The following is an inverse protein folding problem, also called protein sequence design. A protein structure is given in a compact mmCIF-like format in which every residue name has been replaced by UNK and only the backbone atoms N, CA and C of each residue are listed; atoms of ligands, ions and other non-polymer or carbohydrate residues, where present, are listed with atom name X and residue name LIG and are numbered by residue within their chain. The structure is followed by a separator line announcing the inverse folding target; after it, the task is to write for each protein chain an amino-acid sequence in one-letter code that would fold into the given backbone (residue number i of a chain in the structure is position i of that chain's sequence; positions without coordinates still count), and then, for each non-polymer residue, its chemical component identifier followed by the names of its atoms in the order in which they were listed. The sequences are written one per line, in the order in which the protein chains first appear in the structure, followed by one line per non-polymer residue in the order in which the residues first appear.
data_IF_190329892025
#
_entry.id   IF_190329892025
#
_cell.length_a   1.000
_cell.length_b   1.000
_cell.length_c   1.000
_cell.angle_alpha   90.00
_cell.angle_beta   90.00
_cell.angle_gamma   90.00
#
_symmetry.space_group_name_H-M   'P 1'
#
loop_
_entity.id
_entity.type
_entity.pdbx_description
1 polymer ?
#
# COMPACT_ATOMS: atom_id res chain seq x y z
N UNK A 1 -3.01 12.66 15.22
CA UNK A 1 -3.61 11.39 14.55
C UNK A 1 -2.86 10.34 15.11
N UNK A 2 -3.58 9.43 15.39
CA UNK A 2 -3.43 7.97 15.63
C UNK A 2 -2.55 7.18 14.86
N UNK A 3 -1.33 6.66 15.53
CA UNK A 3 -0.86 5.52 14.97
C UNK A 3 -1.14 4.53 13.67
N UNK A 4 -2.73 4.28 13.65
CA UNK A 4 -3.37 3.65 12.78
C UNK A 4 -3.49 4.84 11.26
N UNK A 5 -3.81 5.95 11.75
CA UNK A 5 -3.81 6.95 10.80
C UNK A 5 -2.62 6.99 9.67
N UNK A 6 -1.20 6.90 10.63
CA UNK A 6 0.00 6.63 10.08
C UNK A 6 0.40 5.64 8.88
N UNK A 7 -0.26 4.81 9.67
CA UNK A 7 0.36 3.39 9.02
C UNK A 7 -0.85 3.43 7.70
N UNK A 8 -1.71 3.52 7.95
CA UNK A 8 -2.66 3.62 6.72
C UNK A 8 -2.01 4.80 5.58
N UNK A 9 -2.16 5.76 5.90
CA UNK A 9 -1.34 6.71 5.16
C UNK A 9 0.14 6.76 4.17
N UNK A 10 1.22 5.46 5.10
CA UNK A 10 1.93 5.18 4.59
C UNK A 10 1.46 4.14 3.98
N UNK A 11 0.85 3.42 3.53
CA UNK A 11 0.34 2.42 2.88
C UNK A 11 -0.05 2.19 1.77
N UNK A 12 -0.99 3.85 1.80
CA UNK A 12 -1.30 4.24 0.84
C UNK A 12 -0.45 4.95 -0.42
N UNK A 13 0.57 5.42 -0.07
CA UNK A 13 1.72 6.20 -0.47
C UNK A 13 2.44 4.96 -1.34
N UNK A 14 2.85 3.68 -0.68
CA UNK A 14 3.70 2.43 -1.11
C UNK A 14 2.74 1.77 -1.83
N UNK A 15 1.42 1.90 -1.47
CA UNK A 15 0.14 1.22 -2.68
C UNK A 15 0.34 1.98 -3.93
N UNK A 16 0.50 3.29 -3.88
CA UNK A 16 0.63 4.14 -5.08
C UNK A 16 1.80 4.19 -5.64
N UNK A 17 2.63 4.08 -4.99
CA UNK A 17 4.14 3.85 -6.26
C UNK A 17 4.11 2.15 -6.32
N UNK A 18 3.86 1.31 -5.70
CA UNK A 18 3.91 -0.21 -6.34
C UNK A 18 3.00 -0.09 -7.64
N UNK A 19 1.78 0.54 -7.91
CA UNK A 19 0.88 0.54 -9.07
C UNK A 19 1.56 1.48 -9.99
N UNK A 20 2.42 2.72 -9.70
CA UNK A 20 3.02 3.61 -10.58
C UNK A 20 4.06 3.20 -11.02
N UNK A 21 5.28 2.69 -10.43
CA UNK A 21 6.27 2.31 -10.40
C UNK A 21 6.69 1.30 -10.23
N UNK A 22 6.22 -0.03 -10.69
CA UNK A 22 5.92 -1.77 -10.64
C UNK A 22 7.56 -2.19 -11.19
N UNK A 23 8.08 -1.18 -12.09
CA UNK A 23 9.68 -2.06 -12.74
C UNK A 23 10.54 -1.56 -11.54
N UNK A 24 10.32 -0.81 -11.05
CA UNK A 24 11.34 0.33 -10.17
C UNK A 24 11.34 -0.23 -8.97
N UNK A 25 10.29 -1.24 -7.89
CA UNK A 25 9.80 -2.02 -6.98
C UNK A 25 10.32 -2.94 -7.06
N UNK A 26 10.43 -3.83 -8.58
CA UNK A 26 10.64 -5.23 -8.57
C UNK A 26 12.02 -5.15 -8.67
N UNK A 27 12.61 -4.27 -8.65
CA UNK A 27 14.11 -4.07 -8.42
C UNK A 27 15.09 -3.97 -7.00
N UNK A 28 13.93 -4.21 -6.05
CA UNK A 28 14.40 -4.02 -5.08
C UNK A 28 13.93 -5.26 -4.37
N UNK A 29 14.11 -6.47 -5.54
CA UNK A 29 13.23 -8.33 -5.36
C UNK A 29 12.55 -8.41 -3.81
N UNK A 30 11.03 -7.60 -4.31
CA UNK A 30 10.23 -8.23 -3.03
C UNK A 30 10.15 -9.55 -3.16
N UNK A 31 9.94 -10.01 -1.77
CA UNK A 31 9.96 -11.54 -1.53
C UNK A 31 8.75 -12.11 -2.62
N UNK A 32 9.15 -12.97 -2.98
CA UNK A 32 8.53 -14.00 -4.03
C UNK A 32 7.62 -13.37 -4.94
N UNK A 33 8.19 -12.09 -5.26
CA UNK A 33 7.13 -11.44 -6.39
C UNK A 33 8.47 -11.56 -7.79
N UNK A 34 8.29 -12.00 -8.83
CA UNK A 34 8.46 -11.95 -9.92
C UNK A 34 8.51 -11.61 -11.38
N UNK A 35 7.35 -10.15 -11.37
CA UNK A 35 6.72 -9.87 -12.34
C UNK A 35 6.27 -8.65 -12.03
N UNK A 36 6.75 -7.44 -12.92
CA UNK A 36 5.30 -6.22 -12.72
C UNK A 36 4.59 -5.92 -12.57
N UNK A 37 3.40 -7.30 -13.24
CA UNK A 37 2.00 -7.28 -12.72
C UNK A 37 1.74 -7.63 -11.34
N UNK A 38 2.79 -8.44 -10.57
CA UNK A 38 2.07 -8.89 -9.74
C UNK A 38 2.68 -7.79 -8.20
N UNK A 39 3.56 -7.16 -8.45
CA UNK A 39 4.06 -5.69 -7.88
C UNK A 39 2.74 -4.71 -8.01
N UNK A 40 2.05 -4.64 -9.23
CA UNK A 40 0.96 -3.70 -9.43
C UNK A 40 -0.25 -4.49 -8.79
N UNK A 41 -0.22 -5.37 -8.75
CA UNK A 41 -2.13 -6.09 -8.05
C UNK A 41 -1.30 -5.46 -6.79
N UNK A 42 -0.42 -6.31 -6.10
CA UNK A 42 -0.12 -5.68 -4.73
C UNK A 42 -0.29 -4.58 -4.30
N UNK A 43 0.14 -4.24 -5.53
CA UNK A 43 0.11 -2.41 -4.60
C UNK A 43 -1.88 -1.47 -4.62
N UNK A 44 -2.55 -2.17 -5.53
CA UNK A 44 -3.81 -2.02 -5.56
C UNK A 44 -4.41 -2.34 -4.07
N UNK A 45 -4.16 -3.67 -4.19
CA UNK A 45 -4.58 -4.33 -2.85
C UNK A 45 -4.03 -3.56 -1.43
N UNK A 46 -2.63 -2.61 -1.05
CA UNK A 46 -2.03 -2.44 -0.18
C UNK A 46 -2.78 -0.87 -0.53
N UNK A 47 -3.36 0.04 -1.20
CA UNK A 47 -3.67 1.05 -1.51
C UNK A 47 -5.31 0.98 -0.90
N UNK A 48 -5.82 0.26 -1.35
CA UNK A 48 -7.56 -0.45 -0.49
C UNK A 48 -7.13 -0.57 0.75
N UNK A 49 -6.46 -1.41 1.06
CA UNK A 49 -5.92 -1.84 2.81
C UNK A 49 -5.84 -0.58 3.39
N UNK A 50 -4.91 0.03 2.86
CA UNK A 50 -4.50 1.96 3.60
C UNK A 50 -5.84 2.71 3.84
N UNK A 51 -6.31 2.81 2.68
CA UNK A 51 -8.11 3.44 2.88
C UNK A 51 -8.86 2.85 3.88
N UNK A 52 -8.79 1.53 3.82
CA UNK A 52 -9.61 0.88 4.78
C UNK A 52 -9.19 1.43 6.09
N UNK A 53 -8.07 1.18 6.70
CA UNK A 53 -7.15 1.56 7.65
C UNK A 53 -7.36 2.71 7.88
N UNK A 54 -7.54 3.89 7.22
CA UNK A 54 -7.54 5.13 7.67
C UNK A 54 -9.31 5.33 8.08
N UNK A 55 -10.34 4.82 7.46
CA UNK A 55 -11.22 4.65 7.58
C UNK A 55 -11.55 4.29 8.51
N UNK A 56 -11.88 3.14 8.98
CA UNK A 56 -12.05 2.53 9.98
C UNK A 56 -11.49 3.03 11.39
N UNK A 57 -9.85 3.91 11.24
CA UNK A 57 -9.25 5.16 12.72
C UNK A 57 -10.32 6.07 12.59
N UNK A 58 -10.76 6.64 11.55
CA UNK A 58 -11.24 8.19 11.47
C UNK A 58 -12.99 7.76 12.08
N UNK A 59 -13.58 6.43 11.44
CA UNK A 59 -14.99 6.25 11.79
C UNK A 59 -15.20 5.20 13.11
N UNK A 60 -13.87 4.73 14.10
CA UNK A 60 -13.98 3.57 14.32
C UNK A 60 -13.39 3.85 15.87
N UNK A 61 -12.59 4.11 15.79
CA UNK A 61 -11.16 4.52 16.88
C UNK A 61 -11.12 5.56 17.46
N UNK A 62 -11.72 6.77 16.40
CA UNK A 62 -11.32 7.96 16.95
C UNK A 62 -12.67 9.05 17.16
#
# INVERSE_FOLDING_TARGET
MSLISIAGIIGIIFGTLQVLFPKGILKLKPLGVKTPEAVRQGGVITFIFGIVIILFDLLVLN
#
